data_IF_952002377702
#
_entry.id   IF_952002377702
#
_cell.length_a   1.000
_cell.length_b   1.000
_cell.length_c   1.000
_cell.angle_alpha   90.00
_cell.angle_beta   90.00
_cell.angle_gamma   90.00
#
_symmetry.space_group_name_H-M   'P 1'
#
loop_
_entity.id
_entity.type
_entity.pdbx_description
1 polymer ?
#
# COMPACT_ATOMS: atom_id res chain seq x y z
N UNK A 1 -13.70 -10.79 1.62
CA UNK A 1 -12.77 -9.97 1.66
C UNK A 1 -11.98 -11.13 2.37
N UNK A 2 -11.97 -11.77 3.78
CA UNK A 2 -11.37 -12.63 5.05
C UNK A 2 -11.06 -13.30 4.09
N UNK A 3 -11.37 -14.47 3.53
CA UNK A 3 -10.96 -15.36 2.94
C UNK A 3 -9.69 -15.03 1.82
N UNK A 4 -10.12 -14.05 0.82
CA UNK A 4 -8.67 -13.51 -0.09
C UNK A 4 -7.32 -12.95 1.05
N UNK A 5 -7.83 -12.84 2.42
CA UNK A 5 -6.50 -11.59 2.95
C UNK A 5 -5.74 -12.93 3.61
N UNK A 6 -6.59 -14.20 3.62
CA UNK A 6 -5.93 -15.61 4.38
C UNK A 6 -4.82 -15.94 3.34
N UNK A 7 -5.51 -15.96 2.43
CA UNK A 7 -4.85 -16.60 1.19
C UNK A 7 -3.85 -15.88 0.90
N UNK A 8 -3.88 -14.70 0.73
CA UNK A 8 -2.72 -13.68 0.21
C UNK A 8 -1.40 -14.18 1.37
N UNK A 9 -1.97 -13.90 2.41
CA UNK A 9 -1.16 -14.28 3.81
C UNK A 9 -0.16 -15.89 3.52
N UNK A 10 -1.24 -16.61 3.13
CA UNK A 10 -0.56 -17.84 2.58
C UNK A 10 -0.14 -18.05 0.90
N UNK A 11 0.67 -16.65 0.61
CA UNK A 11 1.27 -16.83 -0.88
C UNK A 11 0.39 -16.96 -2.07
N UNK A 12 -0.66 -16.64 -1.80
CA UNK A 12 -1.76 -17.20 -2.82
C UNK A 12 -2.21 -15.91 -3.12
N UNK A 13 -2.58 -15.53 -4.87
CA UNK A 13 -3.48 -14.56 -5.45
C UNK A 13 -4.75 -14.94 -5.69
N UNK A 14 -5.98 -13.81 -5.66
CA UNK A 14 -7.02 -13.97 -5.96
C UNK A 14 -7.96 -13.78 -7.01
N UNK A 15 -7.61 -14.70 -8.09
CA UNK A 15 -7.57 -14.57 -9.59
C UNK A 15 -9.18 -14.01 -9.90
N UNK A 16 -10.16 -14.97 -9.25
CA UNK A 16 -11.61 -14.63 -9.52
C UNK A 16 -12.29 -14.67 -8.39
N UNK A 17 -13.47 -14.13 -8.45
CA UNK A 17 -14.61 -14.50 -7.84
C UNK A 17 -16.23 -14.62 -8.31
N UNK A 18 -16.47 -16.30 -8.37
CA UNK A 18 -17.16 -16.73 -9.42
C UNK A 18 -18.72 -17.04 -8.34
N UNK A 19 -19.92 -17.51 -9.20
CA UNK A 19 -21.41 -18.08 -8.40
C UNK A 19 -20.98 -19.91 -8.10
N UNK A 20 -21.00 -19.56 -7.08
CA UNK A 20 -20.79 -21.14 -6.21
C UNK A 20 -22.47 -21.87 -6.98
N UNK A 21 -22.45 -22.59 -7.92
CA UNK A 21 -23.68 -23.30 -8.69
C UNK A 21 -23.24 -24.43 -7.62
N UNK A 22 -24.01 -25.38 -6.95
CA UNK A 22 -24.24 -26.38 -6.25
C UNK A 22 -24.29 -27.58 -7.72
N UNK A 23 -22.95 -28.30 -7.84
CA UNK A 23 -23.39 -29.28 -8.51
C UNK A 23 -23.33 -30.76 -7.74
N UNK A 24 -24.26 -30.82 -7.15
CA UNK A 24 -24.50 -32.28 -6.11
C UNK A 24 -25.31 -33.06 -7.29
N UNK A 25 -23.95 -34.04 -7.84
CA UNK A 25 -24.50 -35.02 -8.47
C UNK A 25 -23.45 -36.20 -7.41
N UNK A 26 -24.25 -37.25 -6.42
CA UNK A 26 -23.63 -37.58 -5.35
C UNK A 26 -24.93 -37.99 -4.90
N UNK A 27 -25.60 -39.81 -5.46
CA UNK A 27 -26.59 -40.22 -4.53
C UNK A 27 -25.21 -41.50 -3.86
N UNK A 28 -25.15 -40.83 -2.73
CA UNK A 28 -24.05 -41.26 -1.39
C UNK A 28 -25.30 -42.24 -0.93
N UNK A 29 -24.94 -43.61 -1.49
CA UNK A 29 -25.95 -44.74 -0.90
C UNK A 29 -25.75 -45.18 0.86
N UNK A 30 -25.02 -43.92 1.22
CA UNK A 30 -25.05 -44.52 3.00
C UNK A 30 -24.86 -42.85 3.50
N UNK A 31 -26.26 -42.31 4.31
CA UNK A 31 -26.15 -42.11 5.25
C UNK A 31 -25.80 -40.75 5.41
N UNK A 32 -26.82 -39.89 5.26
CA UNK A 32 -26.82 -37.90 5.84
C UNK A 32 -25.88 -37.65 5.82
N UNK A 33 -25.37 -37.16 4.50
CA UNK A 33 -24.69 -36.17 4.93
C UNK A 33 -25.56 -34.80 5.21
N UNK A 34 -25.50 -33.86 5.73
CA UNK A 34 -26.10 -33.26 6.04
C UNK A 34 -25.42 -31.66 5.47
N UNK A 35 -26.29 -30.97 4.62
CA UNK A 35 -25.66 -30.13 3.53
C UNK A 35 -24.91 -28.83 4.75
N UNK A 36 -24.33 -28.55 4.05
CA UNK A 36 -23.32 -27.65 4.61
C UNK A 36 -24.12 -26.15 4.88
N UNK A 37 -24.06 -25.89 6.01
CA UNK A 37 -24.74 -24.19 5.97
C UNK A 37 -23.91 -23.30 5.03
N UNK A 38 -24.24 -23.28 3.50
CA UNK A 38 -23.65 -22.53 3.01
C UNK A 38 -24.48 -21.28 3.10
N UNK A 39 -23.92 -19.76 2.46
CA UNK A 39 -24.51 -18.42 3.02
C UNK A 39 -25.83 -18.29 1.97
N UNK A 40 -26.77 -17.33 1.90
CA UNK A 40 -27.83 -17.48 1.41
C UNK A 40 -27.36 -17.30 -0.53
N UNK A 41 -26.21 -16.34 -0.60
CA UNK A 41 -25.37 -16.64 -2.25
C UNK A 41 -24.04 -17.12 -1.90
N UNK A 42 -23.77 -18.53 -1.68
CA UNK A 42 -22.29 -19.27 -2.08
C UNK A 42 -21.23 -18.45 -2.52
N UNK A 43 -20.21 -18.46 -2.72
CA UNK A 43 -19.23 -17.65 -3.91
C UNK A 43 -17.56 -18.70 -4.09
N UNK A 44 -17.89 -19.21 -5.31
CA UNK A 44 -16.19 -20.01 -5.49
C UNK A 44 -15.17 -18.55 -5.68
N UNK A 45 -14.24 -18.58 -4.80
CA UNK A 45 -13.06 -18.33 -4.78
C UNK A 45 -12.02 -18.71 -5.59
N UNK A 46 -11.28 -18.44 -6.82
CA UNK A 46 -10.44 -19.14 -7.40
C UNK A 46 -9.17 -18.41 -7.05
N UNK A 47 -8.11 -19.17 -6.60
CA UNK A 47 -6.93 -18.69 -6.39
C UNK A 47 -5.50 -19.36 -7.34
N UNK A 48 -4.61 -18.46 -7.41
CA UNK A 48 -3.19 -19.30 -7.99
C UNK A 48 -1.87 -18.76 -7.23
N UNK A 49 -1.47 -19.49 -7.79
CA UNK A 49 0.14 -19.31 -7.22
C UNK A 49 1.16 -18.03 -7.91
N UNK A 50 1.86 -17.50 -7.50
CA UNK A 50 2.78 -16.25 -8.49
C UNK A 50 3.65 -17.01 -9.73
N UNK A 51 3.44 -18.25 -9.63
CA UNK A 51 4.66 -18.94 -10.66
C UNK A 51 3.91 -19.87 -11.68
N UNK A 52 2.63 -20.05 -11.08
CA UNK A 52 2.06 -21.42 -12.30
C UNK A 52 1.96 -21.33 -13.52
N UNK A 53 2.30 -20.20 -14.35
CA UNK A 53 2.43 -20.01 -15.90
C UNK A 53 1.78 -18.35 -16.17
N UNK A 54 3.38 -18.20 -16.73
CA UNK A 54 3.17 -16.71 -16.99
C UNK A 54 2.92 -15.37 -16.23
N UNK A 55 3.85 -14.54 -16.69
CA UNK A 55 3.08 -13.13 -15.81
C UNK A 55 2.26 -12.93 -15.84
N UNK A 56 1.31 -13.20 -14.75
CA UNK A 56 0.13 -13.17 -14.01
C UNK A 56 -0.37 -11.49 -13.58
N UNK A 57 -1.13 -10.88 -14.35
CA UNK A 57 -1.47 -9.86 -13.81
C UNK A 57 -2.84 -9.78 -13.35
N UNK A 58 -3.26 -9.16 -12.05
CA UNK A 58 -4.48 -10.00 -11.28
C UNK A 58 -5.33 -8.09 -11.39
N UNK A 59 -6.33 -8.33 -11.85
CA UNK A 59 -7.61 -7.24 -11.95
C UNK A 59 -7.72 -6.08 -10.97
N UNK A 60 -7.05 -4.97 -10.69
CA UNK A 60 -6.91 -4.12 -9.56
C UNK A 60 -8.16 -4.79 -8.44
N UNK A 61 -9.60 -5.14 -9.12
CA UNK A 61 -10.79 -5.00 -8.20
C UNK A 61 -10.51 -6.71 -7.18
N UNK A 62 -9.40 -7.53 -7.02
CA UNK A 62 -9.28 -8.62 -6.93
C UNK A 62 -7.79 -8.62 -5.99
N UNK A 63 -7.04 -7.65 -6.18
CA UNK A 63 -5.52 -7.11 -5.28
C UNK A 63 -5.93 -6.81 -3.94
N UNK A 64 -4.76 -7.67 -2.98
CA UNK A 64 -4.60 -6.89 -2.09
C UNK A 64 -3.79 -6.17 -1.61
N UNK A 65 -4.29 -4.53 -0.91
CA UNK A 65 -3.18 -3.49 -0.67
C UNK A 65 -3.29 -3.43 0.67
N UNK A 66 -2.24 -2.96 1.42
CA UNK A 66 -1.59 -2.15 2.02
C UNK A 66 -1.28 -0.77 1.89
N UNK A 67 -1.46 0.45 3.17
CA UNK A 67 -1.27 1.34 3.23
C UNK A 67 -0.49 2.23 4.24
N UNK A 68 0.38 3.12 4.30
CA UNK A 68 1.11 3.62 5.20
C UNK A 68 0.98 5.38 5.08
N UNK A 69 1.22 5.99 6.10
CA UNK A 69 1.47 7.52 5.66
C UNK A 69 3.35 8.00 5.83
N UNK A 70 3.71 8.78 4.99
CA UNK A 70 4.76 8.57 5.07
C UNK A 70 5.07 10.30 5.37
N UNK A 71 5.74 11.07 6.47
CA UNK A 71 4.94 12.69 6.90
C UNK A 71 6.55 13.26 6.56
N UNK A 72 6.69 13.79 5.85
CA UNK A 72 8.05 14.42 5.76
C UNK A 72 7.85 15.99 6.72
N UNK A 73 9.08 16.59 7.53
CA UNK A 73 8.72 17.84 7.95
C UNK A 73 9.75 18.64 6.95
N UNK A 74 9.31 19.77 6.51
CA UNK A 74 10.52 20.24 5.39
C UNK A 74 10.33 22.16 5.59
N UNK A 75 11.45 22.80 5.45
CA UNK A 75 11.19 23.82 5.14
C UNK A 75 11.37 24.24 3.79
N UNK A 76 11.00 24.88 3.10
CA UNK A 76 10.73 25.22 1.74
C UNK A 76 11.79 25.47 1.30
N UNK A 77 12.19 27.09 2.16
CA UNK A 77 13.53 27.98 2.10
C UNK A 77 14.91 27.13 2.30
N UNK A 78 15.24 26.50 3.20
CA UNK A 78 16.41 25.72 3.51
C UNK A 78 16.71 24.56 2.97
N UNK A 79 15.58 23.61 2.47
CA UNK A 79 15.52 22.24 2.02
C UNK A 79 15.62 22.61 0.74
N UNK A 80 14.74 23.55 0.17
CA UNK A 80 14.30 23.51 -1.08
C UNK A 80 16.11 23.77 -1.73
N UNK A 81 16.62 24.99 -0.96
CA UNK A 81 17.73 25.11 -2.08
C UNK A 81 18.85 24.30 -1.46
N UNK A 82 18.68 23.31 -0.61
CA UNK A 82 19.71 22.09 -0.30
C UNK A 82 19.35 21.10 -1.20
N UNK A 83 18.01 21.06 -1.45
CA UNK A 83 17.72 19.66 -2.71
C UNK A 83 18.61 20.64 -3.79
N UNK A 84 18.17 21.78 -4.67
CA UNK A 84 18.63 22.28 -5.79
C UNK A 84 19.78 22.16 -5.98
N UNK A 85 20.74 22.25 -4.64
CA UNK A 85 22.34 22.41 -4.94
C UNK A 85 22.55 20.55 -5.33
N UNK A 86 21.74 19.59 -4.80
CA UNK A 86 21.44 17.92 -5.16
C UNK A 86 21.36 17.81 -6.61
N UNK A 87 20.52 18.73 -7.36
CA UNK A 87 20.10 18.76 -8.67
C UNK A 87 18.95 18.17 -8.79
N UNK A 88 17.87 18.70 -7.13
CA UNK A 88 16.53 18.05 -6.87
C UNK A 88 15.52 18.93 -6.85
N UNK A 89 14.71 18.84 -7.42
CA UNK A 89 13.46 20.36 -7.31
C UNK A 89 12.87 19.81 -5.73
N UNK A 90 12.32 21.08 -5.38
CA UNK A 90 11.44 21.03 -4.55
C UNK A 90 10.06 20.48 -4.88
N UNK A 91 9.67 21.03 -6.19
CA UNK A 91 8.21 20.74 -6.42
C UNK A 91 8.24 18.95 -6.61
N UNK A 92 8.97 18.72 -7.15
CA UNK A 92 9.20 17.27 -7.33
C UNK A 92 8.79 16.17 -6.32
N UNK A 93 9.41 16.50 -5.15
CA UNK A 93 9.59 16.38 -3.76
C UNK A 93 7.57 16.89 -2.97
N UNK A 94 7.41 18.61 -3.99
CA UNK A 94 5.58 18.42 -2.93
C UNK A 94 4.57 17.02 -3.73
N UNK A 95 5.35 16.75 -5.48
CA UNK A 95 3.94 16.50 -6.28
C UNK A 95 4.27 15.07 -5.92
N UNK A 96 5.66 14.42 -4.97
CA UNK A 96 5.45 12.97 -4.37
C UNK A 96 6.58 12.20 -5.55
N UNK A 97 6.36 13.25 -6.52
CA UNK A 97 7.05 13.00 -8.07
C UNK A 97 8.75 11.82 -7.42
N UNK A 98 9.37 12.92 -6.47
CA UNK A 98 10.80 12.41 -6.32
C UNK A 98 10.42 11.08 -5.47
N UNK A 99 9.85 10.85 -4.19
CA UNK A 99 9.25 9.64 -3.63
C UNK A 99 9.44 8.54 -4.58
N UNK A 100 8.60 8.72 -5.28
CA UNK A 100 8.47 7.61 -7.06
C UNK A 100 9.28 7.09 -6.80
N UNK A 101 10.43 8.20 -7.28
CA UNK A 101 11.20 7.91 -8.17
C UNK A 101 12.92 7.49 -7.30
N UNK A 102 12.64 7.54 -6.07
CA UNK A 102 13.67 7.33 -5.10
C UNK A 102 13.17 5.39 -5.06
N UNK A 103 11.56 4.84 -4.93
CA UNK A 103 11.62 3.80 -4.67
C UNK A 103 11.76 3.14 -6.00
N UNK A 104 11.66 3.32 -7.30
CA UNK A 104 12.24 2.78 -8.80
C UNK A 104 13.52 2.93 -8.72
N UNK A 105 14.28 3.60 -8.75
CA UNK A 105 15.89 3.67 -8.16
C UNK A 105 16.77 2.68 -7.73
N UNK A 106 15.93 3.14 -6.65
CA UNK A 106 16.40 1.84 -5.56
C UNK A 106 16.12 0.29 -5.22
N UNK A 107 14.94 0.22 -6.13
CA UNK A 107 14.40 -1.03 -6.48
C UNK A 107 13.38 -1.68 -5.00
N UNK A 108 13.24 -0.63 -4.24
CA UNK A 108 12.79 -0.91 -3.16
C UNK A 108 11.42 -1.63 -2.94
N UNK A 109 10.60 -1.54 -4.12
CA UNK A 109 9.29 -2.02 -4.72
C UNK A 109 10.07 -3.81 -5.25
N UNK A 110 9.67 -4.70 -4.43
CA UNK A 110 9.51 -5.90 -5.25
C UNK A 110 9.14 -6.35 -6.79
N UNK A 111 9.56 -7.06 -7.46
CA UNK A 111 8.53 -7.33 -8.63
C UNK A 111 7.15 -8.08 -8.66
N UNK A 112 6.35 -7.43 -8.91
CA UNK A 112 4.69 -7.92 -8.48
C UNK A 112 4.24 -7.19 -7.69
N UNK A 113 4.81 -6.21 -7.15
CA UNK A 113 4.13 -5.57 -6.51
C UNK A 113 4.17 -4.11 -6.83
N UNK A 114 3.15 -3.24 -7.02
CA UNK A 114 3.28 -1.84 -7.32
C UNK A 114 2.93 -1.31 -5.70
N UNK A 115 3.64 0.13 -6.55
CA UNK A 115 3.40 1.51 -5.20
C UNK A 115 3.15 2.70 -5.75
N UNK A 116 2.33 3.18 -5.45
CA UNK A 116 1.40 4.85 -5.95
C UNK A 116 1.11 5.59 -4.44
N UNK A 117 1.59 6.48 -4.82
CA UNK A 117 0.62 7.97 -3.89
C UNK A 117 -0.67 8.04 -4.32
N UNK A 118 -1.65 7.44 -3.20
CA UNK A 118 -2.91 7.79 -3.31
C UNK A 118 -3.72 9.02 -2.90
N UNK A 119 -2.74 9.38 -2.18
CA UNK A 119 -3.37 10.99 -1.80
C UNK A 119 -1.72 12.02 -1.06
N UNK A 120 -1.89 12.90 -1.48
CA UNK A 120 -1.11 14.11 -0.71
C UNK A 120 -1.42 15.57 -0.47
N UNK A 121 -0.45 15.31 1.03
CA UNK A 121 -0.99 17.22 1.81
C UNK A 121 -0.10 17.51 2.30
N UNK A 122 0.00 18.73 1.76
CA UNK A 122 0.99 20.14 2.52
C UNK A 122 0.53 20.62 3.89
N UNK A 123 0.74 20.25 4.72
CA UNK A 123 0.17 20.81 6.25
C UNK A 123 0.79 22.06 6.81
N UNK A 124 0.75 23.49 6.54
CA UNK A 124 1.12 24.23 7.49
C UNK A 124 1.90 23.63 9.04
N UNK A 125 2.67 23.56 9.56
CA UNK A 125 3.09 23.77 10.58
C UNK A 125 2.46 25.06 11.19
N UNK A 126 1.34 25.21 12.01
CA UNK A 126 1.08 26.34 12.92
C UNK A 126 1.62 26.07 14.02
N UNK A 127 3.18 26.78 14.07
CA UNK A 127 3.95 26.97 15.74
C UNK A 127 4.07 25.60 16.17
N UNK A 128 4.15 24.59 15.93
CA UNK A 128 4.40 23.52 17.24
C UNK A 128 5.78 23.57 17.94
N UNK A 129 5.20 23.99 19.26
CA UNK A 129 6.53 24.40 20.66
C UNK A 129 7.39 23.89 20.45
N UNK A 130 8.10 22.93 19.29
CA UNK A 130 9.07 22.22 19.16
C UNK A 130 10.10 22.52 18.18
N UNK A 131 10.06 23.78 17.64
CA UNK A 131 10.31 24.71 16.47
C UNK A 131 11.18 25.44 17.21
N UNK A 132 12.35 24.83 17.70
CA UNK A 132 13.64 25.49 18.35
C UNK A 132 14.62 25.49 17.20
N UNK A 133 14.59 26.65 17.13
CA UNK A 133 15.98 27.25 15.68
C UNK A 133 14.57 27.82 14.61
N UNK A 134 14.74 29.06 14.24
CA UNK A 134 14.91 30.15 13.71
C UNK A 134 14.15 30.76 12.84
N UNK A 135 12.51 30.61 13.69
CA UNK A 135 11.50 31.18 13.13
C UNK A 135 11.06 31.48 11.83
N UNK A 136 11.51 30.19 11.30
CA UNK A 136 10.69 29.97 9.59
C UNK A 136 9.78 28.88 9.83
N UNK A 137 8.53 29.52 8.69
CA UNK A 137 7.70 28.65 8.61
C UNK A 137 7.79 27.17 8.29
N UNK A 138 8.03 25.86 9.06
CA UNK A 138 7.89 24.63 8.11
C UNK A 138 6.84 24.41 8.30
N UNK A 139 6.84 23.10 6.90
CA UNK A 139 5.27 22.55 6.36
C UNK A 139 5.66 21.16 6.82
N UNK A 140 4.80 19.95 6.83
CA UNK A 140 4.54 18.91 7.20
C UNK A 140 3.79 18.53 5.24
N UNK A 141 4.84 17.89 4.59
CA UNK A 141 4.46 17.20 3.40
C UNK A 141 3.79 15.36 4.05
N UNK A 142 3.03 15.12 3.51
CA UNK A 142 2.23 13.93 4.07
C UNK A 142 1.76 13.05 2.73
N UNK A 143 2.27 11.79 2.28
CA UNK A 143 1.77 11.18 1.35
C UNK A 143 1.29 10.11 1.90
N UNK A 144 0.12 9.66 1.23
CA UNK A 144 -0.56 8.48 1.56
C UNK A 144 -0.13 7.18 0.66
N UNK A 145 1.09 6.52 0.79
CA UNK A 145 1.25 5.19 -0.08
C UNK A 145 0.54 4.44 -0.21
N UNK A 146 0.24 3.68 -0.78
CA UNK A 146 -0.60 2.22 -0.92
C UNK A 146 0.25 1.66 -1.70
N UNK A 147 0.64 -0.07 -1.36
CA UNK A 147 1.12 -1.14 -1.84
C UNK A 147 -0.04 -1.86 -2.46
N UNK A 148 0.43 -2.65 -3.72
CA UNK A 148 -0.69 -3.84 -3.71
C UNK A 148 0.02 -4.73 -4.85
N UNK A 149 -0.63 -6.07 -4.56
CA UNK A 149 0.05 -7.20 -5.08
C UNK A 149 -0.57 -7.24 -6.65
N UNK A 150 0.35 -7.18 -7.80
CA UNK A 150 -0.06 -7.31 -8.91
C UNK A 150 -0.05 -8.69 -10.02
N UNK A 151 1.52 -8.90 -9.01
CA UNK A 151 1.56 -10.81 -9.34
C UNK A 151 2.38 -11.44 -8.77
N UNK A 152 2.83 -10.77 -7.76
CA UNK A 152 2.84 -11.11 -6.03
C UNK A 152 1.82 -10.83 -4.89
N UNK A 153 1.68 -12.21 -4.21
CA UNK A 153 1.30 -11.66 -2.60
C UNK A 153 1.34 -10.19 -2.11
N UNK A 154 0.96 -9.60 -1.51
CA UNK A 154 1.66 -8.81 -0.53
C UNK A 154 0.84 -8.68 0.70
N UNK A 155 2.16 -9.42 1.80
CA UNK A 155 2.07 -9.88 3.13
C UNK A 155 2.20 -8.07 3.46
N UNK A 156 1.35 -7.91 4.87
CA UNK A 156 2.14 -6.83 5.90
C UNK A 156 3.36 -6.93 6.22
N UNK A 157 4.14 -8.12 6.32
CA UNK A 157 6.04 -8.23 6.50
C UNK A 157 6.56 -7.59 5.00
N UNK A 158 6.24 -8.07 4.36
CA UNK A 158 6.64 -7.46 3.03
C UNK A 158 6.54 -5.50 2.54
N UNK A 159 5.23 -5.15 2.95
CA UNK A 159 4.78 -4.11 2.92
C UNK A 159 5.28 -3.48 4.30
N UNK A 160 6.04 -3.29 5.25
CA UNK A 160 6.58 -2.83 6.19
C UNK A 160 8.07 -3.07 6.00
N UNK A 161 8.58 -4.17 5.15
CA UNK A 161 9.69 -3.84 5.04
C UNK A 161 9.88 -2.84 3.62
N UNK A 162 9.09 -2.54 2.65
CA UNK A 162 8.87 -1.50 1.62
C UNK A 162 8.89 -0.04 2.29
N UNK A 163 8.53 0.23 3.26
CA UNK A 163 8.06 1.35 4.25
C UNK A 163 9.18 1.21 5.36
N UNK A 164 10.02 0.50 5.08
CA UNK A 164 11.57 0.92 6.46
C UNK A 164 12.58 1.33 5.67
N UNK A 165 12.63 0.91 4.24
CA UNK A 165 13.51 0.39 3.27
C UNK A 165 12.93 1.95 2.43
N UNK A 166 12.19 2.25 2.24
CA UNK A 166 11.44 3.66 1.96
C UNK A 166 12.08 4.65 2.66
N UNK A 167 11.82 4.68 3.76
CA UNK A 167 11.81 5.94 5.03
C UNK A 167 13.76 6.19 5.20
N UNK A 168 14.53 4.87 5.16
CA UNK A 168 15.72 4.75 5.23
C UNK A 168 16.26 5.46 3.75
N UNK A 169 15.85 5.03 2.52
CA UNK A 169 16.40 5.95 1.35
C UNK A 169 16.23 7.57 1.38
N UNK A 170 14.86 8.04 2.29
CA UNK A 170 14.46 9.85 1.72
C UNK A 170 15.47 10.03 3.04
N UNK A 171 15.78 9.80 3.97
CA UNK A 171 16.44 10.05 4.94
C UNK A 171 17.82 10.06 4.27
N UNK A 172 18.45 9.07 3.78
CA UNK A 172 19.83 9.17 3.15
C UNK A 172 20.04 10.40 1.87
N UNK A 173 18.88 10.45 1.24
CA UNK A 173 18.94 11.04 -0.04
C UNK A 173 18.10 12.44 -0.01
N UNK A 174 17.34 12.64 0.67
CA UNK A 174 16.51 14.15 0.62
C UNK A 174 17.13 14.69 2.01
N UNK A 175 17.47 13.95 2.88
CA UNK A 175 18.00 14.48 4.62
C UNK A 175 17.06 15.68 4.67
N UNK A 176 15.86 15.19 4.71
CA UNK A 176 14.20 16.35 5.28
C UNK A 176 14.17 15.19 6.68
N UNK A 177 13.38 15.87 7.54
CA UNK A 177 13.13 15.13 9.14
C UNK A 177 12.01 14.25 9.05
N UNK A 178 12.68 12.98 8.92
CA UNK A 178 10.92 12.20 8.82
C UNK A 178 9.97 12.01 10.38
N UNK A 179 8.98 12.27 10.08
CA UNK A 179 8.19 12.14 11.24
C UNK A 179 7.25 10.99 11.18
N UNK A 180 6.99 10.70 12.85
CA UNK A 180 5.96 9.01 12.90
C UNK A 180 7.02 7.97 12.12
N UNK A 181 7.95 7.92 11.98
CA UNK A 181 9.18 6.13 12.02
C UNK A 181 8.64 5.58 12.00
N UNK A 182 8.71 4.44 11.90
CA UNK A 182 8.50 3.71 11.80
C UNK A 182 7.49 2.26 12.55
N UNK A 183 5.91 3.54 12.33
CA UNK A 183 4.80 3.24 12.66
C UNK A 183 4.43 2.05 11.53
N UNK A 184 3.76 0.96 11.52
CA UNK A 184 3.85 -0.51 10.98
C UNK A 184 2.31 0.21 9.76
N UNK A 185 2.75 -0.17 8.55
CA UNK A 185 1.53 -0.52 7.69
C UNK A 185 -0.01 -0.96 8.08
N UNK A 186 -0.94 -0.37 7.46
CA UNK A 186 -2.04 -1.07 7.98
C UNK A 186 -2.54 -2.24 7.75
N UNK A 187 -3.67 -3.01 8.11
CA UNK A 187 -3.92 -4.56 8.12
C UNK A 187 -4.13 -4.34 6.15
N UNK A 188 -3.90 -5.30 5.91
CA UNK A 188 -4.38 -5.78 4.57
C UNK A 188 -5.93 -5.75 4.08
N UNK A 189 -6.27 -4.79 2.97
CA UNK A 189 -6.89 -4.65 2.76
C UNK A 189 -7.39 -5.00 1.17
N UNK A 190 -8.65 -5.18 0.41
CA UNK A 190 -8.75 -4.74 -0.82
C UNK A 190 -8.94 -3.52 -1.68
N UNK A 191 -7.97 -3.87 -2.60
CA UNK A 191 -7.62 -2.82 -3.22
C UNK A 191 -8.90 -1.61 -4.00
N UNK A 192 -9.89 -2.26 -4.47
CA UNK A 192 -10.93 -1.51 -4.76
C UNK A 192 -11.97 -0.48 -3.51
N UNK A 193 -11.41 -0.84 -2.25
CA UNK A 193 -12.06 -0.10 -1.32
C UNK A 193 -11.14 0.82 -0.48
N UNK A 194 -9.94 1.43 -1.81
CA UNK A 194 -8.99 2.43 -1.32
C UNK A 194 -9.83 3.90 -2.04
N UNK A 195 -10.50 4.00 -2.68
CA UNK A 195 -11.61 5.31 -2.38
C UNK A 195 -12.36 5.75 -1.61
N UNK A 196 -12.94 4.69 -0.78
CA UNK A 196 -13.80 4.46 -0.12
C UNK A 196 -13.14 5.16 1.47
N UNK A 197 -11.99 4.69 1.44
CA UNK A 197 -10.80 5.10 2.70
C UNK A 197 -9.91 6.26 2.25
N UNK A 198 -10.16 6.60 1.72
CA UNK A 198 -9.58 8.39 0.84
C UNK A 198 -10.58 9.18 1.20
N UNK A 199 -11.85 9.10 1.24
CA UNK A 199 -13.02 9.64 1.48
C UNK A 199 -13.15 9.80 2.90
N UNK A 200 -13.18 8.68 3.68
CA UNK A 200 -13.09 8.87 4.77
C UNK A 200 -12.01 9.39 5.49
N UNK A 201 -10.93 9.57 4.76
CA UNK A 201 -9.74 10.17 5.37
C UNK A 201 -9.42 11.85 5.16
N UNK A 202 -10.40 12.14 4.16
CA UNK A 202 -10.23 13.84 3.88
C UNK A 202 -11.45 14.49 4.10
N UNK A 203 -12.64 13.87 4.73
CA UNK A 203 -14.14 14.21 5.44
C UNK A 203 -13.45 15.04 7.08
#
# INVERSE_FOLDING_TARGET
WTVPMFANDAGLLLDAIEKFDIQYNLSSHRGKDRPFPTSQMPRRFIFRLPHDRDPINIDDEYQIACRHELRLEVCLESDGKALEERGLRIKDLINGDLILDLMRRNKIVPQGIRAEIATRAAVPVALSNDYRDQGKPGQFLVYLMVYRGESQPLTREIANQIRADLEDMVDQHLKVTLRKRGYTVSRPFPYRLLQTLLEDHTS
#
